data_IF_736364741917
#
_entry.id   IF_736364741917
#
_cell.length_a   1.000
_cell.length_b   1.000
_cell.length_c   1.000
_cell.angle_alpha   90.00
_cell.angle_beta   90.00
_cell.angle_gamma   90.00
#
_symmetry.space_group_name_H-M   'P 1'
#
loop_
_entity.id
_entity.type
_entity.pdbx_description
1 polymer ?
#
# COMPACT_ATOMS: atom_id res chain seq x y z
N UNK A 1 58.60 -47.84 -12.04
CA UNK A 1 57.64 -46.78 -12.02
C UNK A 1 57.54 -46.19 -12.99
N UNK A 2 57.66 -46.09 -14.15
CA UNK A 2 57.13 -45.52 -15.43
C UNK A 2 55.56 -45.65 -15.69
N UNK A 3 55.16 -46.77 -15.53
CA UNK A 3 53.84 -46.63 -15.39
C UNK A 3 53.04 -46.70 -14.66
N UNK A 4 53.08 -46.61 -13.11
CA UNK A 4 52.78 -45.25 -12.64
C UNK A 4 52.06 -44.03 -12.27
N UNK A 5 53.51 -43.41 -12.55
CA UNK A 5 53.40 -41.68 -13.26
C UNK A 5 52.38 -42.05 -14.33
N UNK A 6 52.38 -42.57 -15.55
CA UNK A 6 51.61 -42.08 -16.58
C UNK A 6 50.06 -42.60 -16.31
N UNK A 7 49.80 -43.12 -15.36
CA UNK A 7 48.52 -44.01 -14.59
C UNK A 7 47.88 -42.37 -14.16
N UNK A 8 48.70 -42.33 -13.19
CA UNK A 8 48.42 -41.03 -12.12
C UNK A 8 48.16 -39.69 -12.90
N UNK A 9 48.78 -39.57 -13.82
CA UNK A 9 49.12 -38.17 -15.14
C UNK A 9 47.28 -38.32 -16.09
N UNK A 10 47.13 -39.55 -16.54
CA UNK A 10 45.74 -40.30 -17.15
C UNK A 10 44.79 -39.82 -16.51
N UNK A 11 44.43 -39.88 -14.73
CA UNK A 11 43.52 -39.57 -13.85
C UNK A 11 43.27 -37.98 -13.69
N UNK A 12 44.85 -37.45 -13.39
CA UNK A 12 44.45 -35.59 -13.13
C UNK A 12 44.07 -35.26 -14.53
N UNK A 13 44.25 -35.64 -15.84
CA UNK A 13 43.67 -34.74 -17.03
C UNK A 13 42.30 -34.89 -16.79
N UNK A 14 41.76 -36.41 -16.75
CA UNK A 14 40.44 -36.64 -16.69
C UNK A 14 39.74 -36.02 -15.76
N UNK A 15 39.96 -35.67 -14.39
CA UNK A 15 39.39 -34.89 -13.74
C UNK A 15 39.29 -33.46 -14.13
N UNK A 16 40.19 -33.06 -14.73
CA UNK A 16 40.27 -31.70 -15.08
C UNK A 16 39.58 -31.19 -16.02
N UNK A 17 39.12 -32.18 -17.23
CA UNK A 17 37.95 -32.24 -17.99
C UNK A 17 36.46 -32.28 -17.80
N UNK A 18 36.20 -32.79 -16.47
CA UNK A 18 35.16 -32.72 -15.74
C UNK A 18 34.76 -31.81 -15.36
N UNK A 19 35.60 -30.47 -14.95
CA UNK A 19 35.08 -29.13 -14.19
C UNK A 19 34.34 -28.33 -15.20
N UNK A 20 34.61 -29.01 -16.65
CA UNK A 20 33.77 -28.05 -17.56
C UNK A 20 32.59 -27.85 -17.93
N UNK A 21 31.64 -27.91 -17.05
CA UNK A 21 30.32 -28.18 -16.80
C UNK A 21 30.13 -26.12 -16.73
N UNK A 22 30.24 -25.44 -17.28
CA UNK A 22 29.28 -24.13 -17.36
C UNK A 22 27.98 -24.12 -17.42
N UNK A 23 27.65 -23.58 -16.05
CA UNK A 23 25.98 -23.97 -15.76
C UNK A 23 25.98 -22.31 -16.42
N UNK A 24 24.95 -23.10 -17.27
CA UNK A 24 24.00 -22.04 -18.09
C UNK A 24 22.69 -21.48 -17.46
N UNK A 25 23.37 -20.36 -16.92
CA UNK A 25 22.12 -19.67 -15.92
C UNK A 25 21.41 -19.20 -17.40
N UNK A 26 19.99 -20.32 -16.48
CA UNK A 26 18.94 -20.12 -17.33
C UNK A 26 18.41 -18.62 -17.15
N UNK A 27 18.62 -17.73 -17.83
CA UNK A 27 18.09 -16.51 -18.25
C UNK A 27 16.78 -16.67 -18.65
N UNK A 28 15.82 -17.19 -17.44
CA UNK A 28 14.34 -16.61 -17.70
C UNK A 28 13.85 -15.93 -18.67
N UNK A 29 13.25 -15.64 -19.33
CA UNK A 29 12.98 -14.81 -20.50
C UNK A 29 11.60 -14.57 -19.65
N UNK A 30 11.11 -14.28 -18.72
CA UNK A 30 9.91 -14.13 -18.61
C UNK A 30 9.10 -12.79 -19.78
N UNK A 31 8.52 -13.46 -20.04
CA UNK A 31 8.15 -13.09 -21.44
C UNK A 31 6.26 -12.77 -20.95
N UNK A 32 6.32 -11.33 -20.07
CA UNK A 32 5.25 -10.84 -19.43
C UNK A 32 4.82 -10.20 -21.03
N UNK A 33 3.61 -11.14 -21.24
CA UNK A 33 2.51 -10.46 -22.59
C UNK A 33 1.80 -9.05 -21.51
N UNK A 34 2.47 -8.24 -21.42
CA UNK A 34 1.48 -7.37 -20.90
C UNK A 34 0.46 -6.82 -21.74
N UNK A 35 -1.10 -7.34 -21.52
CA UNK A 35 -1.74 -6.44 -21.74
C UNK A 35 -1.75 -4.68 -22.46
N UNK A 36 -1.59 -4.41 -23.64
CA UNK A 36 -1.57 -3.02 -24.07
C UNK A 36 -2.32 -2.02 -23.37
N UNK A 37 -3.46 -2.32 -23.20
CA UNK A 37 -4.34 -1.14 -21.89
C UNK A 37 -3.44 -1.00 -20.50
N UNK A 38 -1.96 -1.71 -20.18
CA UNK A 38 -1.63 -1.54 -18.46
C UNK A 38 -0.59 0.00 -18.40
N UNK A 39 0.21 -0.27 -19.49
CA UNK A 39 0.79 1.64 -19.77
C UNK A 39 -0.27 2.66 -19.75
N UNK A 40 -1.31 2.99 -20.60
CA UNK A 40 -2.15 3.79 -20.03
C UNK A 40 -2.64 4.02 -18.97
N UNK A 41 -3.34 2.69 -18.34
CA UNK A 41 -3.60 2.93 -17.10
C UNK A 41 -2.73 3.54 -15.87
N UNK A 42 -1.21 2.66 -16.28
CA UNK A 42 -0.33 3.38 -15.58
C UNK A 42 -0.38 4.87 -15.62
N UNK A 43 -0.06 5.41 -16.88
CA UNK A 43 -0.28 6.71 -16.96
C UNK A 43 -1.29 7.62 -16.52
N UNK A 44 -2.16 7.03 -16.50
CA UNK A 44 -3.73 7.50 -16.06
C UNK A 44 -3.80 7.34 -14.71
N UNK A 45 -3.29 6.83 -13.71
CA UNK A 45 -2.93 6.38 -12.59
C UNK A 45 -2.24 7.32 -12.09
N UNK A 46 -1.13 7.85 -12.82
CA UNK A 46 0.16 8.52 -11.97
C UNK A 46 -0.73 9.68 -12.26
N UNK A 47 -1.28 10.60 -13.58
CA UNK A 47 -2.09 11.87 -13.70
C UNK A 47 -3.07 12.20 -12.77
N UNK A 48 -3.39 10.77 -12.21
CA UNK A 48 -4.69 11.21 -11.15
C UNK A 48 -4.07 11.20 -9.73
N UNK A 49 -2.80 10.78 -9.48
CA UNK A 49 -2.45 10.74 -8.03
C UNK A 49 -1.30 12.12 -8.10
N UNK A 50 -0.67 12.69 -9.54
CA UNK A 50 -0.74 14.25 -9.51
C UNK A 50 -1.17 15.07 -9.24
N UNK A 51 -2.27 15.18 -9.90
CA UNK A 51 -3.59 15.80 -9.31
C UNK A 51 -4.07 15.48 -8.20
N UNK A 52 -3.96 14.71 -7.33
CA UNK A 52 -4.36 14.47 -5.62
C UNK A 52 -5.74 14.04 -6.08
N UNK A 53 -5.89 13.23 -6.98
CA UNK A 53 -7.27 12.83 -7.15
C UNK A 53 -7.21 11.41 -6.97
N UNK A 54 -6.23 10.35 -6.54
CA UNK A 54 -5.72 9.67 -6.11
C UNK A 54 -4.83 9.13 -5.12
N UNK A 55 -4.42 10.35 -4.55
CA UNK A 55 -3.78 10.75 -3.52
C UNK A 55 -4.36 9.56 -2.16
N UNK A 56 -3.51 9.34 -0.76
CA UNK A 56 -3.98 8.88 -0.13
C UNK A 56 -4.88 10.23 0.47
N UNK A 57 -6.02 10.17 0.68
CA UNK A 57 -7.30 11.30 1.53
C UNK A 57 -6.77 10.99 3.10
N UNK A 58 -6.78 12.13 3.76
CA UNK A 58 -6.79 12.38 5.08
C UNK A 58 -8.72 12.22 6.12
N UNK A 59 -8.90 11.28 6.91
CA UNK A 59 -10.01 11.54 7.45
C UNK A 59 -9.75 11.83 8.55
N UNK A 60 -10.93 12.18 9.36
CA UNK A 60 -10.94 12.56 11.23
C UNK A 60 -11.89 11.50 11.60
N UNK A 61 -11.55 10.76 12.73
CA UNK A 61 -12.45 9.84 12.97
C UNK A 61 -13.40 10.10 14.36
N UNK A 62 -14.57 10.66 14.34
CA UNK A 62 -15.29 11.14 15.23
C UNK A 62 -15.45 10.11 16.76
N UNK A 63 -16.05 8.64 16.02
CA UNK A 63 -16.60 8.31 17.08
C UNK A 63 -16.35 6.46 16.23
N UNK A 64 -16.40 4.95 17.09
CA UNK A 64 -16.28 3.86 17.24
C UNK A 64 -17.37 3.26 18.24
N UNK A 65 -18.13 2.61 17.33
CA UNK A 65 -18.76 1.80 18.71
C UNK A 65 -20.56 1.45 18.10
N UNK A 66 -21.49 1.45 18.55
CA UNK A 66 -22.83 1.36 18.32
C UNK A 66 -23.44 2.26 17.50
N UNK A 67 -24.21 1.68 16.17
CA UNK A 67 -24.88 2.29 15.30
C UNK A 67 -26.23 3.72 15.63
N UNK A 68 -26.41 3.47 16.99
CA UNK A 68 -27.66 4.78 17.38
C UNK A 68 -26.68 5.75 17.46
N UNK A 69 -25.44 5.51 18.41
CA UNK A 69 -24.84 6.86 18.88
C UNK A 69 -24.27 6.71 17.42
N UNK A 70 -23.43 6.56 16.68
CA UNK A 70 -22.56 6.59 15.29
C UNK A 70 -23.80 7.61 13.97
N UNK A 71 -25.38 7.22 14.94
CA UNK A 71 -26.10 8.15 13.92
C UNK A 71 -26.15 9.14 14.35
N UNK A 72 -26.67 9.22 15.80
CA UNK A 72 -26.93 10.70 16.43
C UNK A 72 -25.49 11.69 16.54
N UNK A 73 -24.06 11.42 16.52
CA UNK A 73 -22.60 11.88 16.19
C UNK A 73 -22.36 12.30 14.82
N UNK A 74 -23.22 11.34 13.71
CA UNK A 74 -23.07 12.31 11.95
C UNK A 74 -24.37 12.99 11.52
N UNK A 75 -25.25 13.09 13.01
CA UNK A 75 -26.25 13.62 12.36
C UNK A 75 -26.02 15.53 13.14
N UNK A 76 -25.61 15.59 14.61
CA UNK A 76 -25.16 16.70 15.01
C UNK A 76 -23.53 17.09 13.96
N UNK A 77 -22.70 16.38 13.71
CA UNK A 77 -22.20 16.97 13.04
C UNK A 77 -22.38 17.41 11.84
N UNK A 78 -23.14 17.20 10.84
CA UNK A 78 -23.49 17.38 9.89
C UNK A 78 -24.34 18.95 10.10
N UNK A 79 -25.07 19.00 11.17
CA UNK A 79 -25.33 20.20 11.48
C UNK A 79 -24.52 21.51 11.95
N UNK A 80 -22.97 20.56 12.47
CA UNK A 80 -22.27 22.02 12.99
C UNK A 80 -21.64 22.67 11.77
N UNK A 81 -21.21 21.50 10.94
CA UNK A 81 -20.31 21.33 9.91
C UNK A 81 -20.72 20.80 8.95
N UNK A 82 -21.27 21.62 8.14
CA UNK A 82 -22.25 21.88 6.81
C UNK A 82 -21.10 21.42 5.45
N UNK A 83 -19.49 21.84 5.91
CA UNK A 83 -18.32 22.27 4.75
C UNK A 83 -17.98 21.11 4.54
N UNK A 84 -17.72 20.02 5.72
CA UNK A 84 -16.87 18.77 5.44
C UNK A 84 -17.75 17.64 5.13
N UNK A 85 -17.68 16.54 4.06
CA UNK A 85 -18.60 15.76 3.74
C UNK A 85 -18.17 14.82 5.37
N UNK A 86 -19.13 13.83 5.63
CA UNK A 86 -19.00 12.87 6.92
C UNK A 86 -19.97 11.62 6.38
N UNK A 87 -19.20 10.21 6.51
CA UNK A 87 -19.84 8.87 6.19
C UNK A 87 -19.78 8.10 7.64
N UNK A 88 -20.77 6.99 8.06
CA UNK A 88 -20.72 5.87 9.02
C UNK A 88 -20.09 4.72 7.89
N UNK A 89 -18.99 4.02 8.25
CA UNK A 89 -18.47 2.59 8.23
C UNK A 89 -18.67 1.86 9.34
N UNK A 90 -19.45 0.59 8.65
CA UNK A 90 -19.41 -0.88 9.50
C UNK A 90 -18.41 -1.38 9.34
N UNK A 91 -17.41 -2.00 10.37
CA UNK A 91 -16.20 -2.55 10.26
C UNK A 91 -16.41 -3.53 11.50
N UNK A 92 -16.81 -4.86 11.18
CA UNK A 92 -17.43 -6.00 12.18
C UNK A 92 -17.02 -5.67 13.45
N UNK A 93 -17.19 -5.50 14.85
CA UNK A 93 -18.75 -5.12 15.11
C UNK A 93 -19.43 -3.93 15.35
N UNK A 94 -18.27 -2.97 15.03
CA UNK A 94 -18.65 -1.71 15.14
C UNK A 94 -18.83 -0.77 13.92
N UNK A 95 -19.44 0.45 14.18
CA UNK A 95 -19.75 1.57 13.20
C UNK A 95 -18.59 2.92 13.58
N UNK A 96 -18.07 3.11 12.13
CA UNK A 96 -17.25 4.18 12.85
C UNK A 96 -17.61 5.52 11.89
N UNK A 97 -17.39 6.59 12.09
CA UNK A 97 -18.49 7.67 11.82
C UNK A 97 -16.55 8.63 11.47
N UNK A 98 -16.62 8.81 10.57
CA UNK A 98 -15.39 9.43 9.57
C UNK A 98 -15.72 11.07 8.82
N UNK A 99 -14.75 11.72 8.59
CA UNK A 99 -15.29 13.16 8.57
C UNK A 99 -14.23 13.43 7.72
N UNK A 100 -14.36 14.22 6.76
CA UNK A 100 -13.39 15.17 5.48
C UNK A 100 -12.78 14.46 4.80
N UNK A 101 -12.05 14.88 4.25
CA UNK A 101 -11.63 14.59 2.33
C UNK A 101 -10.58 15.32 2.19
N UNK A 102 -9.55 15.33 3.30
CA UNK A 102 -8.20 16.33 3.20
C UNK A 102 -7.18 15.50 2.43
N UNK A 103 -6.92 16.66 1.70
CA UNK A 103 -5.19 16.41 0.56
C UNK A 103 -4.55 16.12 1.43
N UNK A 104 -3.62 16.81 2.44
CA UNK A 104 -2.65 16.55 2.75
C UNK A 104 -2.78 16.69 4.68
N UNK A 105 -1.92 16.14 5.44
CA UNK A 105 -1.78 15.91 6.72
C UNK A 105 -2.36 17.34 7.43
N UNK A 106 -1.62 18.30 6.90
CA UNK A 106 -1.49 19.68 7.54
C UNK A 106 -2.47 20.19 7.31
N UNK A 107 -3.82 20.06 6.54
CA UNK A 107 -5.19 20.12 6.33
C UNK A 107 -5.99 19.81 7.44
N UNK A 108 -5.71 18.07 7.05
CA UNK A 108 -6.65 17.21 8.26
C UNK A 108 -6.43 18.24 9.82
N UNK A 109 -5.06 18.18 9.99
CA UNK A 109 -4.82 18.12 11.30
C UNK A 109 -5.17 20.22 11.99
N UNK A 110 -5.28 21.00 11.17
CA UNK A 110 -6.09 22.06 11.23
C UNK A 110 -7.52 21.98 11.49
N UNK A 111 -8.28 21.35 10.17
CA UNK A 111 -9.45 20.85 11.08
C UNK A 111 -9.99 19.98 12.16
N UNK A 112 -8.84 19.09 12.52
CA UNK A 112 -9.36 18.49 13.88
C UNK A 112 -9.11 19.50 15.16
N UNK A 113 -8.13 20.48 14.87
CA UNK A 113 -8.42 21.70 16.17
C UNK A 113 -9.37 22.08 16.35
N UNK A 114 -10.32 22.21 14.97
CA UNK A 114 -11.77 22.78 15.08
C UNK A 114 -12.42 22.24 16.02
N UNK A 115 -12.30 20.99 15.16
CA UNK A 115 -13.48 19.62 15.54
C UNK A 115 -13.39 19.06 17.08
N UNK A 116 -12.00 19.17 17.53
CA UNK A 116 -11.44 18.95 19.10
C UNK A 116 -12.24 19.31 19.79
N UNK A 117 -12.93 20.52 19.55
CA UNK A 117 -13.76 21.82 20.20
C UNK A 117 -14.75 20.99 21.10
N UNK A 118 -16.00 20.08 19.87
CA UNK A 118 -17.01 19.96 20.22
C UNK A 118 -16.89 18.22 20.17
N UNK A 119 -16.04 17.87 20.16
CA UNK A 119 -15.30 16.42 19.86
C UNK A 119 -14.08 15.92 19.81
N UNK A 120 -13.74 16.20 21.54
CA UNK A 120 -12.47 15.93 22.34
C UNK A 120 -11.98 14.29 21.53
N UNK A 121 -12.67 13.88 21.63
CA UNK A 121 -12.37 12.33 21.08
C UNK A 121 -11.89 12.00 19.46
N UNK A 122 -12.39 12.76 18.99
CA UNK A 122 -11.72 12.45 17.37
C UNK A 122 -9.99 12.96 17.41
N UNK A 123 -9.88 12.21 15.93
CA UNK A 123 -7.91 11.91 15.99
C UNK A 123 -8.15 11.25 14.32
N UNK A 124 -6.80 11.62 13.85
CA UNK A 124 -6.55 11.19 12.31
C UNK A 124 -5.75 9.64 12.69
N UNK A 125 -6.85 8.70 11.74
CA UNK A 125 -5.59 7.62 11.95
C UNK A 125 -4.45 7.37 11.03
N UNK A 126 -3.89 7.11 11.25
CA UNK A 126 -2.56 6.59 10.45
C UNK A 126 -2.90 6.13 9.05
N UNK A 127 -2.65 6.70 7.80
CA UNK A 127 -3.13 5.71 6.93
C UNK A 127 -2.59 3.94 6.94
N UNK A 128 -3.23 3.11 6.47
CA UNK A 128 -3.04 2.04 6.25
C UNK A 128 -2.53 1.98 5.44
N UNK A 129 -0.85 1.50 4.75
CA UNK A 129 -0.30 1.18 4.06
C UNK A 129 -0.66 -0.22 3.46
N UNK A 130 -1.60 0.12 2.00
CA UNK A 130 -2.03 -1.86 1.28
C UNK A 130 -0.75 -2.08 0.92
#
# INVERSE_FOLDING_TARGET
MRILKTRISFFTLVLAAAFQYTTQAQTANVNVQQNELIPELLEEKTRLTKDGKLGERYQIQLYYGDNQTASDVIRKFRTQYNTWPSQIIYETPNYKVWVGNFRNRLEADRALLKIKQDYPAAFIPKPQRG
#
